data_IF_382846303014
#
_entry.id   IF_382846303014
#
_cell.length_a   1.000
_cell.length_b   1.000
_cell.length_c   1.000
_cell.angle_alpha   90.00
_cell.angle_beta   90.00
_cell.angle_gamma   90.00
#
_symmetry.space_group_name_H-M   'P 1'
#
loop_
_entity.id
_entity.type
_entity.pdbx_description
1 polymer ?
#
# COMPACT_ATOMS: atom_id res chain seq x y z
N UNK A 1 32.95 -56.19 -5.37
CA UNK A 1 33.21 -56.54 -6.71
C UNK A 1 35.06 -56.98 -6.87
N UNK A 2 35.55 -55.97 -5.53
CA UNK A 2 36.99 -56.52 -5.40
C UNK A 2 37.19 -58.42 -5.32
N UNK A 3 36.94 -58.55 -4.12
CA UNK A 3 36.70 -59.92 -3.09
C UNK A 3 36.47 -61.14 -4.28
N UNK A 4 34.97 -60.59 -5.18
CA UNK A 4 35.21 -61.95 -5.87
C UNK A 4 36.11 -61.88 -7.44
N UNK A 5 37.06 -61.07 -7.71
CA UNK A 5 38.03 -61.36 -8.52
C UNK A 5 39.22 -61.64 -7.77
N UNK A 6 39.53 -61.35 -6.78
CA UNK A 6 40.61 -62.31 -6.60
C UNK A 6 40.25 -63.38 -5.67
N UNK A 7 39.00 -63.81 -5.05
CA UNK A 7 38.34 -65.25 -5.62
C UNK A 7 38.41 -65.92 -6.36
N UNK A 8 38.47 -65.48 -7.95
CA UNK A 8 38.30 -66.15 -9.27
C UNK A 8 39.60 -66.45 -9.30
N UNK A 9 40.53 -65.01 -9.29
CA UNK A 9 42.22 -65.40 -9.75
C UNK A 9 42.74 -66.90 -8.65
N UNK A 10 42.52 -66.68 -7.45
CA UNK A 10 43.15 -68.17 -6.61
C UNK A 10 42.45 -69.05 -7.09
N UNK A 11 40.96 -69.05 -7.50
CA UNK A 11 40.83 -70.64 -7.78
C UNK A 11 41.30 -71.09 -9.17
N UNK A 12 41.52 -70.30 -9.82
CA UNK A 12 41.91 -70.29 -11.58
C UNK A 12 43.99 -71.09 -11.28
N UNK A 13 44.45 -70.30 -9.95
CA UNK A 13 45.71 -70.74 -9.35
C UNK A 13 45.84 -71.80 -9.26
N UNK A 14 44.86 -72.45 -8.18
CA UNK A 14 44.97 -73.43 -7.96
C UNK A 14 44.54 -74.63 -8.43
N UNK A 15 43.46 -74.41 -9.67
CA UNK A 15 43.09 -75.30 -11.05
C UNK A 15 44.23 -75.48 -11.47
N UNK A 16 44.87 -74.54 -11.94
CA UNK A 16 46.35 -74.80 -13.22
C UNK A 16 47.38 -75.28 -12.18
N UNK A 17 47.71 -75.35 -10.50
CA UNK A 17 48.61 -76.28 -10.25
C UNK A 17 48.15 -77.24 -9.71
N UNK A 18 46.73 -78.28 -9.95
CA UNK A 18 46.11 -79.56 -10.09
C UNK A 18 46.84 -80.21 -10.88
N UNK A 19 46.10 -79.22 -12.10
CA UNK A 19 46.83 -79.60 -13.93
C UNK A 19 48.18 -79.85 -13.65
N UNK A 20 49.10 -79.13 -13.56
CA UNK A 20 50.69 -79.71 -13.78
C UNK A 20 51.34 -80.52 -12.88
N UNK A 21 50.46 -81.27 -11.72
CA UNK A 21 50.57 -81.94 -10.91
C UNK A 21 49.92 -83.41 -11.40
N UNK A 22 49.18 -83.07 -12.49
CA UNK A 22 48.48 -83.85 -12.79
C UNK A 22 49.37 -84.77 -14.13
N UNK A 23 49.74 -83.49 -14.66
CA UNK A 23 50.45 -83.52 -16.14
C UNK A 23 52.15 -84.42 -15.42
N UNK A 24 52.18 -84.33 -14.39
CA UNK A 24 53.85 -84.35 -13.81
C UNK A 24 53.59 -86.15 -13.59
N UNK A 25 52.47 -86.53 -12.96
CA UNK A 25 52.37 -87.72 -12.33
C UNK A 25 52.03 -88.54 -13.97
N UNK A 26 51.67 -88.22 -14.46
CA UNK A 26 51.07 -88.58 -15.87
C UNK A 26 52.81 -89.15 -16.74
N UNK A 27 53.52 -88.16 -16.91
CA UNK A 27 54.56 -88.19 -17.36
C UNK A 27 55.96 -89.17 -16.66
N UNK A 28 55.62 -89.52 -15.41
CA UNK A 28 56.11 -90.45 -14.62
C UNK A 28 55.51 -92.24 -14.60
N UNK A 29 54.37 -91.78 -14.96
CA UNK A 29 53.50 -93.16 -15.33
C UNK A 29 53.87 -93.86 -16.76
N UNK A 30 54.02 -92.59 -17.63
CA UNK A 30 54.70 -93.14 -18.90
C UNK A 30 56.28 -93.73 -18.80
N UNK A 31 57.09 -92.71 -18.09
CA UNK A 31 58.85 -93.40 -18.36
C UNK A 31 58.49 -94.43 -17.51
N UNK A 32 57.71 -94.87 -16.47
CA UNK A 32 57.58 -96.42 -15.61
C UNK A 32 56.84 -97.92 -16.94
N UNK A 33 56.18 -97.14 -17.68
CA UNK A 33 55.74 -98.31 -18.48
C UNK A 33 56.81 -98.61 -20.17
N UNK A 34 57.37 -97.25 -20.34
CA UNK A 34 58.72 -97.57 -21.01
C UNK A 34 59.43 -98.46 -20.81
N UNK A 35 60.25 -98.10 -19.37
CA UNK A 35 61.36 -99.25 -18.67
C UNK A 35 61.01 -100.62 -18.50
N UNK A 36 59.59 -101.14 -18.43
CA UNK A 36 58.60 -102.12 -18.44
C UNK A 36 58.84 -102.53 -19.74
N UNK A 37 58.58 -101.88 -20.68
CA UNK A 37 58.44 -103.09 -22.01
C UNK A 37 59.80 -102.80 -22.51
N UNK A 38 60.94 -102.42 -22.65
CA UNK A 38 62.12 -102.80 -22.74
C UNK A 38 62.85 -104.00 -21.98
N UNK A 39 62.58 -103.98 -20.33
CA UNK A 39 62.91 -104.92 -19.90
C UNK A 39 61.86 -106.49 -20.52
N UNK A 40 60.95 -106.48 -20.70
CA UNK A 40 60.54 -107.37 -21.20
C UNK A 40 60.86 -107.84 -22.44
N UNK A 41 60.81 -106.80 -23.41
CA UNK A 41 61.92 -107.45 -24.83
C UNK A 41 62.99 -107.67 -24.43
N UNK A 42 63.95 -107.30 -23.49
CA UNK A 42 65.49 -108.07 -23.03
C UNK A 42 65.03 -109.72 -22.74
N UNK A 43 63.98 -109.69 -21.95
CA UNK A 43 63.61 -110.94 -21.14
C UNK A 43 63.72 -112.41 -22.49
N UNK A 44 62.61 -111.44 -23.84
CA UNK A 44 62.16 -112.30 -24.65
C UNK A 44 63.46 -112.16 -25.82
N UNK A 45 64.36 -111.97 -25.93
CA UNK A 45 65.57 -111.68 -26.55
C UNK A 45 66.38 -113.07 -25.91
N UNK A 46 66.17 -112.60 -24.74
CA UNK A 46 67.46 -113.96 -23.53
C UNK A 46 66.26 -114.86 -23.80
N UNK A 47 65.26 -115.42 -24.06
CA UNK A 47 64.53 -116.54 -24.17
C UNK A 47 64.96 -117.04 -25.67
N UNK A 48 64.50 -116.42 -26.86
CA UNK A 48 65.03 -116.67 -28.00
C UNK A 48 66.71 -117.62 -28.20
N UNK A 49 67.24 -116.15 -27.64
CA UNK A 49 69.08 -116.65 -27.68
C UNK A 49 69.37 -117.98 -26.57
N UNK A 50 68.31 -118.68 -25.90
CA UNK A 50 68.50 -120.03 -25.49
C UNK A 50 67.79 -121.04 -26.11
N UNK A 51 66.99 -120.60 -26.54
CA UNK A 51 65.86 -121.97 -27.54
C UNK A 51 67.08 -122.09 -28.99
N UNK A 52 67.78 -120.95 -29.32
CA UNK A 52 68.63 -121.14 -31.01
C UNK A 52 69.71 -121.92 -30.73
N UNK A 53 70.17 -122.73 -29.41
CA UNK A 53 71.53 -123.77 -28.91
C UNK A 53 71.12 -124.92 -29.33
N UNK A 54 70.62 -125.44 -30.33
CA UNK A 54 69.83 -127.22 -29.89
C UNK A 54 70.26 -127.48 -31.55
N UNK A 55 70.95 -128.27 -32.50
CA UNK A 55 70.66 -129.28 -33.02
C UNK A 55 70.64 -129.43 -34.74
N UNK A 56 71.93 -129.27 -35.76
CA UNK A 56 71.97 -129.26 -36.99
C UNK A 56 71.25 -130.13 -37.74
N UNK A 57 70.99 -129.88 -39.18
CA UNK A 57 71.09 -130.48 -40.32
C UNK A 57 70.17 -130.75 -41.03
N UNK A 58 69.01 -129.94 -41.62
CA UNK A 58 68.41 -130.53 -42.78
C UNK A 58 68.53 -128.89 -44.07
N UNK A 59 69.55 -128.20 -44.37
CA UNK A 59 69.29 -126.90 -44.70
C UNK A 59 69.60 -126.40 -45.66
N UNK A 60 68.71 -127.37 -46.71
CA UNK A 60 68.88 -127.21 -48.32
C UNK A 60 67.27 -126.81 -49.04
N UNK A 61 66.36 -127.47 -48.50
CA UNK A 61 64.89 -127.27 -48.78
C UNK A 61 64.15 -126.40 -47.85
N UNK A 62 65.19 -126.03 -46.76
CA UNK A 62 64.24 -125.18 -45.86
C UNK A 62 64.61 -123.46 -46.25
N UNK A 63 66.16 -122.92 -46.76
CA UNK A 63 66.38 -122.01 -47.41
C UNK A 63 65.93 -121.57 -48.40
N UNK A 64 65.54 -122.62 -49.20
CA UNK A 64 64.51 -121.99 -50.24
C UNK A 64 63.07 -121.81 -50.08
N UNK A 65 62.39 -122.17 -48.86
CA UNK A 65 61.09 -121.82 -48.73
C UNK A 65 61.14 -120.22 -47.67
N UNK A 66 62.19 -120.69 -47.01
CA UNK A 66 62.62 -119.11 -45.95
C UNK A 66 63.19 -117.87 -47.24
N UNK A 67 63.55 -117.66 -47.89
CA UNK A 67 63.96 -117.00 -49.17
C UNK A 67 62.24 -116.54 -49.66
N UNK A 68 61.63 -117.71 -50.20
CA UNK A 68 60.60 -117.45 -50.74
C UNK A 68 59.25 -116.72 -50.26
N UNK A 69 58.94 -117.08 -48.39
CA UNK A 69 58.76 -116.02 -47.64
C UNK A 69 59.16 -115.30 -46.70
N UNK A 70 60.44 -114.88 -47.46
CA UNK A 70 61.35 -113.82 -46.62
C UNK A 70 60.84 -113.16 -48.33
N UNK A 71 60.82 -113.01 -49.59
CA UNK A 71 60.00 -112.05 -50.57
C UNK A 71 59.04 -112.01 -50.68
N UNK A 72 57.89 -112.97 -50.14
CA UNK A 72 56.44 -112.69 -49.45
C UNK A 72 56.55 -111.61 -48.56
N UNK A 73 57.45 -111.72 -47.46
CA UNK A 73 57.14 -110.78 -46.33
C UNK A 73 57.62 -109.29 -46.70
N UNK A 74 58.41 -109.25 -47.81
CA UNK A 74 59.23 -107.93 -48.63
C UNK A 74 58.16 -107.47 -49.23
N UNK A 75 57.47 -108.47 -50.06
CA UNK A 75 56.14 -107.64 -50.89
C UNK A 75 55.28 -107.39 -49.77
N UNK A 76 54.84 -107.58 -48.96
CA UNK A 76 54.24 -107.50 -48.25
C UNK A 76 54.38 -106.45 -47.11
N UNK A 77 55.10 -106.13 -46.46
CA UNK A 77 56.09 -105.40 -46.20
C UNK A 77 56.38 -104.04 -46.80
N UNK A 78 56.61 -104.29 -48.40
CA UNK A 78 56.28 -102.62 -49.44
C UNK A 78 54.92 -102.64 -49.41
N UNK A 79 54.27 -103.55 -49.55
CA UNK A 79 52.17 -102.87 -49.58
C UNK A 79 52.31 -102.63 -48.59
N UNK A 80 52.53 -102.64 -47.40
CA UNK A 80 52.20 -101.90 -45.82
C UNK A 80 53.03 -100.29 -45.92
N UNK A 81 54.21 -100.51 -46.62
CA UNK A 81 54.98 -98.85 -46.62
C UNK A 81 54.41 -98.05 -47.46
N UNK A 82 53.79 -98.64 -48.87
CA UNK A 82 53.30 -97.88 -49.73
C UNK A 82 51.65 -97.54 -49.28
N UNK A 83 51.13 -98.63 -48.88
CA UNK A 83 49.84 -98.12 -48.10
C UNK A 83 49.93 -97.20 -46.51
N UNK A 84 50.94 -97.14 -46.00
CA UNK A 84 51.30 -95.97 -44.93
C UNK A 84 51.97 -94.61 -45.33
N UNK A 85 52.60 -94.55 -46.86
CA UNK A 85 53.17 -93.42 -47.46
C UNK A 85 51.87 -93.30 -47.61
N UNK A 86 50.81 -93.90 -48.62
CA UNK A 86 49.65 -93.43 -48.74
C UNK A 86 48.32 -92.62 -47.34
N UNK A 87 48.35 -93.35 -46.53
CA UNK A 87 47.89 -93.02 -45.46
C UNK A 87 48.60 -91.35 -44.79
N UNK A 88 49.83 -91.47 -45.15
CA UNK A 88 51.01 -89.94 -44.44
C UNK A 88 50.39 -88.72 -45.82
N UNK A 89 50.47 -89.35 -47.06
CA UNK A 89 50.37 -88.18 -47.70
C UNK A 89 49.08 -88.10 -47.92
N UNK A 90 47.78 -89.06 -47.38
CA UNK A 90 46.64 -88.20 -47.35
C UNK A 90 46.47 -87.66 -45.69
N UNK A 91 47.29 -87.87 -44.89
CA UNK A 91 47.25 -87.11 -43.73
C UNK A 91 47.72 -85.80 -43.66
N UNK A 92 48.99 -85.85 -44.68
CA UNK A 92 49.67 -84.19 -44.72
C UNK A 92 48.80 -83.67 -45.43
N UNK A 93 47.88 -84.47 -46.41
CA UNK A 93 47.16 -83.32 -47.26
C UNK A 93 45.99 -83.01 -46.43
N UNK A 94 45.30 -83.48 -45.58
CA UNK A 94 44.22 -83.25 -44.70
C UNK A 94 44.62 -82.13 -43.76
N UNK A 95 46.10 -82.16 -43.05
CA UNK A 95 46.50 -81.12 -42.43
C UNK A 95 47.09 -80.19 -43.31
N UNK A 96 47.04 -80.18 -44.35
CA UNK A 96 47.82 -78.74 -45.29
C UNK A 96 46.38 -78.18 -45.42
N UNK A 97 44.76 -78.49 -45.65
CA UNK A 97 43.64 -78.00 -46.05
C UNK A 97 43.18 -77.63 -44.22
N UNK A 98 43.95 -77.71 -43.68
CA UNK A 98 43.33 -77.65 -42.28
C UNK A 98 43.88 -76.10 -42.08
N UNK A 99 45.44 -76.51 -42.28
CA UNK A 99 46.52 -75.21 -42.02
C UNK A 99 45.80 -74.36 -42.83
N UNK A 100 45.31 -74.11 -44.76
CA UNK A 100 45.23 -73.54 -44.94
C UNK A 100 43.71 -72.95 -44.32
N UNK A 101 42.64 -73.36 -44.07
CA UNK A 101 41.31 -73.06 -43.80
C UNK A 101 41.58 -72.57 -42.60
N UNK A 102 42.72 -72.82 -41.51
CA UNK A 102 42.79 -71.83 -40.50
C UNK A 102 43.69 -70.31 -40.64
N UNK A 103 44.35 -70.39 -41.84
CA UNK A 103 45.03 -69.40 -42.36
C UNK A 103 44.06 -68.66 -42.89
N UNK A 104 42.85 -69.23 -43.44
CA UNK A 104 41.86 -68.47 -44.37
C UNK A 104 40.85 -67.47 -42.89
N UNK A 105 40.78 -67.82 -42.35
CA UNK A 105 40.03 -67.42 -40.80
C UNK A 105 40.67 -66.69 -40.00
N UNK A 106 41.91 -66.80 -39.76
CA UNK A 106 43.37 -65.74 -39.49
C UNK A 106 43.00 -64.75 -40.51
N UNK A 107 42.96 -64.61 -41.78
CA UNK A 107 42.92 -63.52 -42.52
C UNK A 107 41.65 -62.60 -42.47
N UNK A 108 40.18 -63.76 -42.47
CA UNK A 108 39.44 -62.93 -41.94
C UNK A 108 38.97 -62.66 -40.96
N UNK A 109 39.77 -62.55 -39.93
CA UNK A 109 39.84 -62.02 -38.54
C UNK A 109 40.58 -61.16 -38.27
N UNK A 110 41.43 -60.94 -39.20
CA UNK A 110 42.22 -59.67 -39.05
C UNK A 110 41.35 -58.73 -40.00
N UNK A 111 41.01 -58.95 -40.93
CA UNK A 111 40.02 -57.65 -41.89
C UNK A 111 38.78 -57.27 -40.73
N UNK A 112 38.07 -58.27 -40.34
CA UNK A 112 37.30 -57.90 -39.12
C UNK A 112 37.91 -56.98 -37.40
N UNK A 113 39.14 -57.52 -37.59
CA UNK A 113 39.87 -56.95 -36.10
C UNK A 113 40.10 -55.57 -36.92
N UNK A 114 40.60 -54.91 -38.15
CA UNK A 114 41.33 -53.80 -38.75
C UNK A 114 39.66 -52.91 -39.32
N UNK A 115 38.53 -53.67 -39.44
CA UNK A 115 37.62 -53.23 -39.79
C UNK A 115 36.78 -52.34 -38.24
N UNK A 116 37.03 -53.51 -37.59
CA UNK A 116 36.87 -52.63 -36.03
C UNK A 116 37.69 -51.69 -35.19
N UNK A 117 38.82 -51.76 -35.52
CA UNK A 117 39.64 -50.96 -34.89
C UNK A 117 39.38 -49.50 -36.20
N UNK A 118 38.96 -49.58 -37.29
CA UNK A 118 38.34 -47.95 -37.68
C UNK A 118 36.83 -47.67 -37.79
N UNK A 119 36.64 -48.44 -37.08
CA UNK A 119 35.21 -48.20 -36.72
C UNK A 119 35.24 -47.50 -35.03
N UNK A 120 36.13 -48.17 -34.21
CA UNK A 120 36.76 -47.28 -33.41
C UNK A 120 37.24 -45.64 -32.92
N UNK A 121 38.49 -45.82 -34.25
CA UNK A 121 38.94 -44.65 -35.01
C UNK A 121 37.44 -43.66 -35.04
N UNK A 122 36.79 -44.00 -35.14
CA UNK A 122 35.56 -43.04 -36.28
C UNK A 122 34.69 -42.72 -35.07
N UNK A 123 34.45 -43.55 -34.02
CA UNK A 123 33.63 -42.92 -33.11
C UNK A 123 34.06 -42.51 -32.12
N UNK A 124 35.62 -42.50 -31.42
CA UNK A 124 36.85 -41.49 -30.61
C UNK A 124 36.63 -40.19 -31.20
N UNK A 125 36.57 -40.05 -32.78
CA UNK A 125 36.37 -38.95 -33.78
C UNK A 125 35.16 -38.22 -33.02
N UNK A 126 34.08 -38.92 -33.12
CA UNK A 126 32.98 -38.15 -32.80
C UNK A 126 32.45 -37.66 -31.45
N UNK A 127 33.69 -38.81 -30.44
CA UNK A 127 33.26 -38.59 -29.19
C UNK A 127 34.27 -36.47 -28.68
N UNK A 128 35.11 -37.16 -29.79
CA UNK A 128 36.06 -35.56 -29.99
C UNK A 128 35.14 -34.86 -29.68
N UNK A 129 34.38 -34.69 -30.85
CA UNK A 129 33.64 -33.52 -31.80
C UNK A 129 32.66 -33.44 -30.92
N UNK A 130 31.62 -34.74 -30.04
CA UNK A 130 30.95 -33.73 -29.13
C UNK A 130 31.66 -33.36 -27.93
N UNK A 131 32.73 -33.90 -27.32
CA UNK A 131 33.12 -33.15 -25.84
C UNK A 131 33.58 -31.88 -26.48
N UNK A 132 33.75 -31.42 -27.54
CA UNK A 132 34.21 -30.21 -27.81
C UNK A 132 32.80 -29.27 -28.37
N UNK A 133 31.71 -29.83 -28.37
CA UNK A 133 30.65 -29.08 -28.49
C UNK A 133 29.98 -28.47 -27.05
N UNK A 134 30.34 -29.87 -26.10
CA UNK A 134 29.33 -29.84 -24.83
C UNK A 134 30.49 -28.88 -24.01
N UNK A 135 31.94 -28.60 -24.48
CA UNK A 135 32.77 -27.71 -23.84
C UNK A 135 32.23 -26.18 -24.62
N UNK A 136 32.02 -25.98 -25.84
CA UNK A 136 31.29 -24.90 -26.88
C UNK A 136 30.15 -24.32 -25.53
N UNK A 137 29.28 -25.77 -25.51
CA UNK A 137 27.94 -24.62 -24.60
C UNK A 137 28.43 -24.73 -23.21
N UNK A 138 28.85 -25.35 -22.44
CA UNK A 138 29.91 -24.42 -20.87
C UNK A 138 29.79 -23.47 -21.69
N UNK A 139 30.94 -23.09 -22.47
CA UNK A 139 31.26 -21.77 -22.56
C UNK A 139 30.35 -20.80 -22.72
N UNK A 140 29.36 -21.08 -23.56
CA UNK A 140 28.00 -20.39 -23.26
C UNK A 140 27.01 -19.95 -22.41
N UNK A 141 27.34 -21.12 -21.28
CA UNK A 141 26.34 -21.21 -20.02
C UNK A 141 27.24 -19.94 -19.33
N UNK A 142 28.01 -19.49 -19.36
CA UNK A 142 29.05 -18.63 -18.43
C UNK A 142 28.31 -17.23 -19.26
N UNK A 143 28.58 -17.02 -20.48
CA UNK A 143 28.21 -15.83 -21.43
C UNK A 143 26.57 -15.48 -20.83
N UNK A 144 25.43 -16.82 -20.83
CA UNK A 144 24.27 -16.63 -20.69
C UNK A 144 24.26 -16.25 -18.98
N UNK A 145 25.04 -16.60 -18.16
CA UNK A 145 25.21 -16.06 -16.80
C UNK A 145 25.67 -14.78 -16.60
N UNK A 146 25.91 -14.18 -17.51
CA UNK A 146 26.60 -12.37 -17.36
C UNK A 146 25.84 -11.62 -18.06
N UNK A 147 24.81 -12.75 -18.90
CA UNK A 147 23.75 -11.68 -19.79
C UNK A 147 22.78 -11.46 -18.68
N UNK A 148 22.20 -12.59 -18.09
CA UNK A 148 21.56 -12.40 -17.28
C UNK A 148 21.31 -12.02 -15.62
N UNK A 149 22.59 -11.94 -15.69
CA UNK A 149 23.18 -10.52 -14.67
C UNK A 149 22.93 -9.25 -14.82
N UNK A 150 23.57 -8.95 -15.88
CA UNK A 150 23.06 -7.80 -16.72
C UNK A 150 21.89 -7.15 -17.14
N UNK A 151 20.94 -8.60 -17.69
CA UNK A 151 19.90 -8.24 -17.58
C UNK A 151 19.01 -7.72 -16.83
N UNK A 152 19.27 -8.50 -15.23
CA UNK A 152 18.72 -8.25 -13.84
C UNK A 152 19.26 -6.97 -13.68
N UNK A 153 20.08 -6.66 -13.41
CA UNK A 153 20.79 -4.99 -13.21
C UNK A 153 20.14 -3.77 -14.07
N UNK A 154 19.51 -4.35 -15.48
CA UNK A 154 18.99 -3.05 -16.43
C UNK A 154 17.52 -3.29 -15.58
N UNK A 155 17.31 -4.50 -15.64
CA UNK A 155 15.43 -4.45 -15.14
C UNK A 155 15.45 -3.90 -13.99
N UNK A 156 16.18 -3.95 -12.67
CA UNK A 156 16.20 -3.17 -11.85
C UNK A 156 16.62 -1.62 -12.04
N UNK A 157 17.39 -1.52 -12.77
CA UNK A 157 17.53 0.04 -13.37
C UNK A 157 16.20 0.84 -13.71
N UNK A 158 15.99 -0.08 -14.36
CA UNK A 158 14.08 -0.06 -15.17
C UNK A 158 13.20 0.44 -13.98
N UNK A 159 12.79 -0.51 -13.05
CA UNK A 159 12.30 0.01 -12.33
C UNK A 159 12.46 1.25 -11.22
N UNK A 160 13.39 1.42 -10.91
CA UNK A 160 14.16 2.52 -10.04
C UNK A 160 13.38 3.95 -10.85
N UNK A 161 13.75 3.58 -12.35
CA UNK A 161 13.55 4.92 -13.00
C UNK A 161 11.98 5.32 -12.90
N UNK A 162 11.67 3.77 -13.24
CA UNK A 162 9.68 3.68 -13.31
C UNK A 162 9.30 4.48 -12.16
N UNK A 163 9.77 4.09 -11.01
CA UNK A 163 9.55 4.78 -10.04
C UNK A 163 9.55 6.29 -9.15
N UNK A 164 11.13 6.40 -10.27
CA UNK A 164 11.39 7.85 -10.25
C UNK A 164 9.91 9.11 -10.50
N UNK A 165 9.91 8.13 -12.19
CA UNK A 165 8.68 8.89 -13.14
C UNK A 165 7.64 9.13 -12.51
N UNK A 166 6.87 7.91 -11.93
CA UNK A 166 5.85 8.44 -11.20
C UNK A 166 5.79 8.83 -9.96
N UNK A 167 7.26 9.66 -9.40
CA UNK A 167 7.70 10.29 -7.69
C UNK A 167 6.91 11.51 -8.75
N UNK A 168 7.98 11.59 -10.06
CA UNK A 168 7.90 13.25 -10.44
C UNK A 168 6.28 13.32 -11.47
N UNK A 169 5.90 12.83 -11.22
CA UNK A 169 4.16 12.87 -11.95
C UNK A 169 3.62 13.31 -11.08
N UNK A 170 3.32 12.58 -9.97
CA UNK A 170 2.95 12.96 -8.56
C UNK A 170 3.42 14.54 -8.13
N UNK A 171 4.24 14.50 -8.40
CA UNK A 171 5.21 16.02 -7.44
C UNK A 171 4.33 16.70 -8.84
N UNK A 172 4.49 16.91 -10.16
CA UNK A 172 3.73 17.77 -11.08
C UNK A 172 2.30 17.69 -10.99
N UNK A 173 1.43 16.62 -10.56
CA UNK A 173 0.04 17.13 -10.25
C UNK A 173 -0.44 18.29 -8.63
N UNK A 174 0.55 18.00 -7.74
CA UNK A 174 0.85 18.80 -7.20
C UNK A 174 0.68 19.88 -7.43
N UNK A 175 2.07 20.03 -8.38
CA UNK A 175 2.07 21.68 -8.73
C UNK A 175 0.95 22.09 -9.57
N UNK A 176 0.31 21.14 -10.77
CA UNK A 176 -0.66 21.71 -11.16
C UNK A 176 -1.91 22.15 -10.28
N UNK A 177 -2.17 21.88 -9.17
CA UNK A 177 -3.50 22.04 -8.13
C UNK A 177 -2.86 23.64 -7.51
N UNK A 178 -1.03 23.43 -7.21
CA UNK A 178 -0.93 24.41 -6.42
C UNK A 178 -0.81 26.11 -7.56
N UNK A 179 -0.93 25.56 -8.64
CA UNK A 179 -0.74 26.36 -9.53
C UNK A 179 -2.46 27.28 -9.91
N UNK A 180 -3.49 26.32 -9.60
CA UNK A 180 -4.84 26.35 -9.76
C UNK A 180 -5.32 27.10 -8.98
N UNK A 181 -4.88 26.67 -7.55
CA UNK A 181 -5.30 27.58 -6.28
C UNK A 181 -4.49 28.84 -5.93
N UNK A 182 -3.63 29.08 -6.72
CA UNK A 182 -2.64 30.42 -6.90
C UNK A 182 -3.11 31.12 -7.79
N UNK A 183 -4.21 30.63 -9.08
CA UNK A 183 -4.58 31.49 -10.06
C UNK A 183 -6.23 31.72 -9.08
N UNK A 184 -6.74 30.50 -8.50
CA UNK A 184 -8.09 31.31 -8.09
C UNK A 184 -7.84 32.29 -7.15
N UNK A 185 -6.89 32.16 -6.06
CA UNK A 185 -6.51 32.99 -5.13
C UNK A 185 -6.11 34.54 -5.99
N UNK A 186 -5.67 34.55 -7.32
CA UNK A 186 -5.32 35.70 -7.51
C UNK A 186 -6.62 36.61 -8.25
N UNK A 187 -7.65 35.65 -8.74
CA UNK A 187 -8.72 36.04 -9.22
C UNK A 187 -9.40 36.92 -8.56
N UNK A 188 -9.96 36.35 -7.14
CA UNK A 188 -10.36 36.51 -5.60
C UNK A 188 -10.00 37.96 -5.24
N UNK A 189 -8.46 38.27 -5.62
CA UNK A 189 -8.01 39.20 -4.98
C UNK A 189 -8.19 40.42 -6.11
N UNK A 190 -7.78 40.08 -7.49
CA UNK A 190 -8.78 41.32 -8.23
C UNK A 190 -9.87 41.70 -8.31
N UNK A 191 -10.50 40.67 -7.94
CA UNK A 191 -12.22 40.64 -7.85
C UNK A 191 -12.96 41.84 -6.46
N UNK A 192 -12.05 41.27 -5.30
CA UNK A 192 -11.91 42.48 -4.15
C UNK A 192 -11.26 43.81 -4.75
N UNK A 193 -10.13 43.79 -5.19
CA UNK A 193 -9.60 45.27 -5.65
C UNK A 193 -10.12 45.84 -7.04
N UNK A 194 -11.48 45.23 -7.79
CA UNK A 194 -12.27 46.21 -8.13
C UNK A 194 -13.68 46.51 -7.57
N UNK A 195 -13.69 45.56 -6.25
CA UNK A 195 -14.68 46.33 -5.69
C UNK A 195 -14.86 46.93 -4.80
N UNK A 196 -13.27 47.10 -4.26
CA UNK A 196 -13.06 48.49 -3.87
C UNK A 196 -12.61 49.74 -4.53
N UNK A 197 -12.20 49.46 -5.57
CA UNK A 197 -12.23 50.58 -6.83
C UNK A 197 -13.37 51.22 -6.67
N UNK A 198 -14.55 50.55 -6.67
CA UNK A 198 -16.03 51.05 -7.41
C UNK A 198 -16.62 51.41 -6.20
N UNK A 199 -16.30 50.82 -4.69
CA UNK A 199 -16.14 51.63 -3.55
C UNK A 199 -15.90 52.86 -3.73
N UNK A 200 -14.59 53.31 -3.78
CA UNK A 200 -13.83 54.57 -3.94
C UNK A 200 -14.56 55.63 -5.25
N UNK A 201 -14.90 55.31 -6.31
CA UNK A 201 -15.22 55.64 -7.10
C UNK A 201 -16.98 56.26 -7.04
N UNK A 202 -17.28 55.07 -6.18
CA UNK A 202 -19.06 56.03 -5.58
C UNK A 202 -18.72 56.89 -4.40
N UNK A 203 -17.89 56.81 -3.40
CA UNK A 203 -17.29 57.66 -2.19
C UNK A 203 -17.20 59.13 -3.01
N UNK A 204 -16.32 59.27 -4.31
CA UNK A 204 -15.64 60.11 -5.00
C UNK A 204 -16.85 60.87 -5.45
N UNK A 205 -18.03 60.11 -6.14
CA UNK A 205 -19.16 60.70 -6.53
C UNK A 205 -19.92 61.37 -5.30
N UNK A 206 -19.89 60.96 -4.22
CA UNK A 206 -20.91 61.65 -3.43
C UNK A 206 -20.16 62.31 -2.86
N UNK A 207 -18.42 62.59 -3.11
CA UNK A 207 -18.26 63.31 -2.05
C UNK A 207 -17.59 65.29 -3.56
N UNK A 208 -17.80 64.60 -4.42
CA UNK A 208 -18.33 65.86 -5.30
C UNK A 208 -20.06 66.62 -5.16
N UNK A 209 -20.73 65.73 -5.33
CA UNK A 209 -22.02 66.09 -5.10
C UNK A 209 -22.14 66.88 -3.83
N UNK A 210 -21.34 67.13 -2.72
CA UNK A 210 -21.43 67.43 -1.35
C UNK A 210 -20.85 68.40 -1.86
N UNK A 211 -19.73 68.53 -2.12
CA UNK A 211 -18.51 69.66 -2.64
C UNK A 211 -19.48 70.71 -3.94
N UNK A 212 -20.43 70.17 -4.49
CA UNK A 212 -21.50 70.89 -5.46
C UNK A 212 -22.33 71.56 -4.24
N UNK A 213 -23.00 70.49 -3.46
CA UNK A 213 -23.64 71.43 -2.40
C UNK A 213 -23.46 72.72 -1.84
N UNK A 214 -22.69 72.53 -1.35
CA UNK A 214 -21.58 73.07 0.19
C UNK A 214 -21.45 74.43 -1.27
N UNK A 215 -20.81 74.75 -2.06
CA UNK A 215 -21.34 75.51 -3.38
C UNK A 215 -21.90 76.70 -3.55
N UNK A 216 -22.95 75.46 -3.77
CA UNK A 216 -24.37 75.99 -3.75
C UNK A 216 -24.98 77.03 -2.31
N UNK A 217 -24.21 76.45 -1.11
CA UNK A 217 -24.90 76.81 0.05
C UNK A 217 -23.92 78.13 0.24
N UNK A 218 -22.93 78.44 0.33
CA UNK A 218 -21.74 79.25 -0.23
C UNK A 218 -22.21 80.51 -0.95
N UNK A 219 -22.84 80.08 -2.39
CA UNK A 219 -23.62 81.11 -2.75
C UNK A 219 -24.51 81.65 -2.43
N UNK A 220 -25.60 80.58 -1.64
CA UNK A 220 -26.74 81.23 -0.89
C UNK A 220 -26.35 82.46 0.24
N UNK A 221 -25.66 81.66 1.11
CA UNK A 221 -25.29 82.27 2.36
C UNK A 221 -24.41 83.97 2.23
N UNK A 222 -23.72 84.43 0.53
CA UNK A 222 -23.90 84.88 0.15
C UNK A 222 -24.79 86.56 -0.31
N UNK A 223 -25.95 85.60 -0.87
CA UNK A 223 -26.61 86.44 -0.97
C UNK A 223 -27.56 86.71 -0.14
N UNK A 224 -27.77 86.25 0.83
CA UNK A 224 -28.18 86.35 2.51
C UNK A 224 -27.25 87.47 2.86
N UNK A 225 -25.95 87.67 2.79
CA UNK A 225 -25.04 88.70 3.73
C UNK A 225 -25.10 89.78 2.73
N UNK A 226 -24.80 89.70 1.62
CA UNK A 226 -25.67 90.83 0.51
C UNK A 226 -26.84 91.07 0.95
N UNK A 227 -28.06 91.25 1.18
CA UNK A 227 -29.01 91.09 1.19
C UNK A 227 -29.47 91.77 3.07
N UNK A 228 -28.69 90.89 3.79
CA UNK A 228 -28.30 91.61 5.16
C UNK A 228 -27.49 92.82 5.36
N UNK A 229 -26.75 93.18 4.40
CA UNK A 229 -26.23 94.25 4.14
C UNK A 229 -27.03 95.37 3.91
N UNK A 230 -28.10 94.64 2.40
CA UNK A 230 -28.80 95.88 2.28
C UNK A 230 -29.83 96.08 2.99
N UNK A 231 -30.56 95.54 4.35
CA UNK A 231 -30.83 95.50 5.03
C UNK A 231 -30.71 96.54 5.89
N UNK A 232 -29.17 96.35 6.43
CA UNK A 232 -28.85 97.01 7.58
C UNK A 232 -28.63 98.49 6.95
N UNK A 233 -28.45 98.65 5.57
CA UNK A 233 -28.27 99.71 5.44
C UNK A 233 -29.52 100.82 5.30
N UNK A 234 -30.50 100.00 4.74
CA UNK A 234 -31.88 100.15 4.86
C UNK A 234 -32.48 100.50 6.35
N UNK A 235 -31.92 99.53 6.94
CA UNK A 235 -32.05 99.87 8.51
C UNK A 235 -31.44 101.07 8.96
N UNK A 236 -30.49 101.10 8.56
CA UNK A 236 -29.13 102.51 8.84
C UNK A 236 -30.46 103.98 8.74
N UNK A 237 -30.47 104.16 7.26
CA UNK A 237 -31.32 105.09 6.57
C UNK A 237 -32.55 105.13 7.12
N UNK A 238 -33.35 104.11 7.74
CA UNK A 238 -34.52 104.22 8.92
C UNK A 238 -34.05 104.65 10.36
N UNK A 239 -32.72 104.65 10.52
CA UNK A 239 -32.27 104.37 11.77
C UNK A 239 -31.73 105.94 12.03
N UNK A 240 -31.57 106.62 10.87
CA UNK A 240 -30.81 107.84 10.37
C UNK A 240 -32.44 108.78 10.36
N UNK A 241 -33.59 108.16 9.89
CA UNK A 241 -34.61 109.26 9.41
C UNK A 241 -35.61 108.92 11.00
N UNK A 242 -35.49 107.53 11.52
CA UNK A 242 -35.14 107.45 12.94
C UNK A 242 -34.56 108.35 14.10
N UNK A 243 -33.57 108.45 13.83
CA UNK A 243 -32.47 109.28 14.74
C UNK A 243 -32.89 110.90 14.80
N UNK A 244 -33.51 110.69 13.20
CA UNK A 244 -34.33 112.35 12.91
C UNK A 244 -35.79 112.25 13.68
N UNK A 245 -36.48 111.23 14.40
CA UNK A 245 -37.72 111.01 14.48
C UNK A 245 -37.64 110.59 16.35
N UNK A 246 -36.81 110.13 16.33
CA UNK A 246 -36.05 109.43 17.66
C UNK A 246 -35.34 109.55 18.77
N UNK A 247 -34.91 111.08 18.61
CA UNK A 247 -35.03 111.83 20.28
C UNK A 247 -36.25 111.04 20.99
N UNK A 248 -36.46 110.20 20.24
CA UNK A 248 -38.15 109.66 21.16
C UNK A 248 -38.10 107.54 21.23
N UNK A 249 -36.68 107.27 21.88
CA UNK A 249 -37.44 106.09 22.64
C UNK A 249 -36.44 104.46 22.18
N UNK A 250 -35.64 104.23 23.22
CA UNK A 250 -34.65 103.50 23.09
C UNK A 250 -34.99 102.44 23.59
N UNK A 251 -34.66 101.34 22.83
CA UNK A 251 -33.89 99.81 23.64
C UNK A 251 -35.59 98.60 23.82
N UNK A 252 -35.33 97.55 23.99
CA UNK A 252 -34.30 96.59 24.23
C UNK A 252 -34.76 95.20 23.17
N UNK A 253 -34.44 94.30 23.16
CA UNK A 253 -34.14 92.72 23.02
C UNK A 253 -34.39 92.12 24.66
N UNK A 254 -34.91 90.86 24.55
CA UNK A 254 -33.56 89.97 25.21
C UNK A 254 -34.63 88.55 24.58
N UNK A 255 -33.47 87.36 24.63
CA UNK A 255 -32.98 85.94 24.01
C UNK A 255 -33.46 84.91 25.22
N UNK A 256 -34.57 83.97 24.82
CA UNK A 256 -35.13 82.63 26.23
C UNK A 256 -33.90 81.86 25.76
N UNK A 257 -33.61 81.02 26.83
CA UNK A 257 -32.83 80.24 27.41
C UNK A 257 -33.43 78.62 26.93
N UNK A 258 -32.50 77.57 26.34
CA UNK A 258 -32.51 76.41 26.00
C UNK A 258 -32.40 75.21 26.77
N UNK A 259 -32.58 74.10 27.10
CA UNK A 259 -32.70 73.01 27.91
C UNK A 259 -31.94 71.72 28.07
N UNK A 260 -30.48 71.61 28.44
CA UNK A 260 -29.48 71.00 27.82
C UNK A 260 -29.73 68.95 28.32
N UNK A 261 -30.48 69.15 29.55
CA UNK A 261 -30.56 67.65 30.18
C UNK A 261 -31.40 66.46 29.33
N UNK A 262 -32.63 67.30 28.62
CA UNK A 262 -33.36 65.63 27.62
C UNK A 262 -32.38 65.63 26.45
N UNK A 263 -31.60 66.53 25.81
CA UNK A 263 -31.03 66.12 24.86
C UNK A 263 -29.76 65.53 25.40
N UNK A 264 -29.00 65.46 26.57
CA UNK A 264 -27.68 64.53 27.09
C UNK A 264 -28.65 63.08 27.35
N UNK A 265 -29.77 62.82 27.52
CA UNK A 265 -30.14 61.60 28.28
C UNK A 265 -30.84 60.96 26.62
N UNK A 266 -31.04 61.78 25.12
CA UNK A 266 -31.70 61.30 24.14
C UNK A 266 -30.37 60.44 23.57
N UNK A 267 -29.48 61.41 23.84
CA UNK A 267 -27.96 60.99 23.43
C UNK A 267 -27.67 60.10 23.75
N UNK A 268 -27.40 59.32 24.86
CA UNK A 268 -27.09 58.29 26.04
C UNK A 268 -28.04 57.16 25.66
N UNK A 269 -29.18 57.55 25.09
CA UNK A 269 -29.73 56.50 24.92
C UNK A 269 -29.72 55.92 23.49
N UNK A 270 -29.70 56.93 22.67
CA UNK A 270 -29.07 56.75 21.16
C UNK A 270 -27.62 56.22 20.95
N UNK A 271 -26.79 56.39 21.70
CA UNK A 271 -25.73 55.55 21.66
C UNK A 271 -25.32 54.22 22.15
N UNK A 272 -26.70 53.96 23.58
CA UNK A 272 -26.23 52.72 23.54
C UNK A 272 -27.13 51.58 22.61
N UNK A 273 -28.50 52.21 21.84
CA UNK A 273 -28.72 51.71 20.73
C UNK A 273 -28.31 51.24 19.62
N UNK A 274 -27.36 52.48 18.91
CA UNK A 274 -26.11 52.17 17.94
C UNK A 274 -25.16 51.24 18.10
N UNK A 275 -24.49 51.32 19.89
CA UNK A 275 -23.67 50.21 20.13
C UNK A 275 -24.74 48.91 19.72
N UNK A 276 -26.23 48.53 20.55
CA UNK A 276 -26.34 46.92 20.49
C UNK A 276 -26.63 46.92 18.68
N UNK A 277 -26.88 47.89 18.21
CA UNK A 277 -27.39 47.52 16.66
C UNK A 277 -25.89 47.12 15.94
N UNK A 278 -24.46 47.87 16.57
CA UNK A 278 -23.62 47.23 16.01
C UNK A 278 -22.95 46.15 16.47
N UNK A 279 -23.20 45.29 17.56
CA UNK A 279 -22.97 44.15 17.91
C UNK A 279 -23.90 43.08 17.45
N UNK A 280 -25.20 43.97 17.33
CA UNK A 280 -26.40 42.69 16.54
C UNK A 280 -25.75 42.29 15.48
N UNK A 281 -25.26 43.79 14.11
CA UNK A 281 -25.19 43.41 12.84
C UNK A 281 -23.49 42.82 12.89
N UNK A 282 -22.55 43.37 13.54
CA UNK A 282 -21.42 42.82 13.80
C UNK A 282 -20.86 41.27 13.73
N UNK A 283 -21.42 41.24 15.54
CA UNK A 283 -21.01 39.54 15.75
C UNK A 283 -22.36 38.49 15.46
N UNK A 284 -23.14 38.97 15.69
CA UNK A 284 -24.28 38.03 15.52
C UNK A 284 -24.22 37.53 13.60
N UNK A 285 -23.95 39.05 13.22
CA UNK A 285 -24.50 38.45 11.62
C UNK A 285 -23.04 37.48 11.08
N UNK A 286 -22.16 38.09 11.63
CA UNK A 286 -20.65 37.71 11.20
C UNK A 286 -20.77 36.10 11.38
N UNK A 287 -21.00 36.06 13.07
CA UNK A 287 -20.20 34.58 13.32
C UNK A 287 -21.97 33.54 12.55
N UNK A 288 -23.02 34.34 11.84
CA UNK A 288 -23.91 33.29 11.28
C UNK A 288 -23.09 33.36 9.99
N UNK A 289 -22.80 34.27 9.33
CA UNK A 289 -22.26 33.81 8.02
C UNK A 289 -21.26 32.98 7.87
N UNK A 290 -20.55 33.00 8.76
CA UNK A 290 -19.31 32.62 8.78
C UNK A 290 -19.64 30.95 9.40
N UNK A 291 -20.58 30.13 9.64
CA UNK A 291 -20.87 29.36 10.26
C UNK A 291 -21.75 28.99 8.90
N UNK A 292 -22.29 29.35 8.46
CA UNK A 292 -23.28 29.35 6.94
C UNK A 292 -22.34 28.68 6.04
N UNK A 293 -21.20 29.59 5.46
CA UNK A 293 -20.34 29.26 4.92
C UNK A 293 -19.17 28.28 5.07
N UNK A 294 -19.08 27.52 6.53
CA UNK A 294 -18.38 26.80 6.60
C UNK A 294 -18.94 25.03 6.80
N UNK A 295 -20.81 25.54 6.94
CA UNK A 295 -21.63 24.38 6.79
C UNK A 295 -21.57 24.13 4.84
N UNK A 296 -21.16 25.01 4.26
CA UNK A 296 -21.52 24.95 2.46
C UNK A 296 -20.20 23.85 2.35
N UNK A 297 -19.04 23.79 3.01
CA UNK A 297 -17.86 23.38 3.00
C UNK A 297 -18.31 21.84 3.51
N UNK A 298 -18.74 21.44 4.30
CA UNK A 298 -19.59 20.16 4.83
C UNK A 298 -20.59 19.39 3.67
N UNK A 299 -20.32 17.72 3.51
CA UNK A 299 -20.68 16.90 2.71
C UNK A 299 -22.62 16.84 3.36
N UNK A 300 -23.64 16.85 2.60
CA UNK A 300 -24.90 16.96 2.50
C UNK A 300 -25.38 16.13 3.95
N UNK A 301 -24.54 14.43 3.49
CA UNK A 301 -24.76 13.89 4.98
C UNK A 301 -24.84 14.69 6.57
N UNK A 302 -24.01 15.68 6.31
CA UNK A 302 -24.03 16.70 7.88
C UNK A 302 -25.37 17.31 8.30
N UNK A 303 -26.11 17.31 6.96
CA UNK A 303 -27.08 18.31 7.24
C UNK A 303 -28.80 17.36 7.32
N UNK A 304 -28.63 16.13 6.86
CA UNK A 304 -29.65 15.46 7.13
C UNK A 304 -29.91 15.30 8.79
N UNK A 305 -31.18 15.40 9.06
CA UNK A 305 -32.03 15.12 10.01
C UNK A 305 -31.68 13.96 10.84
N UNK A 306 -31.29 14.34 12.26
CA UNK A 306 -30.17 13.51 13.06
C UNK A 306 -29.10 13.31 12.97
N UNK A 307 -28.27 14.26 12.57
CA UNK A 307 -27.06 14.18 11.61
C UNK A 307 -25.95 15.07 12.66
N UNK A 308 -24.68 14.86 12.48
CA UNK A 308 -23.89 15.63 13.25
C UNK A 308 -24.14 16.89 13.58
N UNK A 309 -24.76 17.48 12.31
CA UNK A 309 -25.39 19.51 12.55
C UNK A 309 -26.21 19.37 13.70
N UNK A 310 -27.29 18.42 13.85
CA UNK A 310 -28.45 19.17 14.76
C UNK A 310 -27.66 18.24 16.51
N UNK A 311 -26.91 17.45 16.28
CA UNK A 311 -26.11 17.35 17.56
C UNK A 311 -25.56 18.37 17.87
N UNK A 312 -24.45 19.28 17.19
CA UNK A 312 -23.87 20.51 17.55
C UNK A 312 -25.11 21.84 17.94
N UNK A 313 -25.78 21.67 17.32
CA UNK A 313 -27.52 22.62 17.81
C UNK A 313 -27.81 22.18 18.99
N UNK A 314 -27.74 21.23 19.60
CA UNK A 314 -28.39 20.59 20.99
C UNK A 314 -27.59 20.72 22.31
N UNK A 315 -26.10 21.00 21.60
CA UNK A 315 -25.30 21.51 22.84
C UNK A 315 -25.22 23.00 22.40
N UNK A 316 -25.42 23.72 21.98
CA UNK A 316 -25.78 25.28 21.55
C UNK A 316 -26.90 25.62 22.54
N UNK A 317 -27.78 24.37 22.38
CA UNK A 317 -29.39 25.58 22.86
C UNK A 317 -29.03 25.29 24.28
N UNK A 318 -28.73 24.00 24.91
CA UNK A 318 -28.72 24.01 26.17
C UNK A 318 -27.91 25.30 27.12
N UNK A 319 -27.03 25.79 27.05
CA UNK A 319 -26.57 26.89 27.21
C UNK A 319 -27.29 28.44 26.69
N UNK A 320 -27.93 28.12 25.81
CA UNK A 320 -28.95 29.19 25.40
C UNK A 320 -29.89 29.46 26.44
N UNK A 321 -30.40 28.42 26.87
CA UNK A 321 -31.58 28.61 27.88
C UNK A 321 -31.36 28.52 29.26
N UNK A 322 -30.00 27.97 29.93
CA UNK A 322 -29.55 28.48 30.88
C UNK A 322 -29.32 29.95 31.26
N UNK A 323 -28.77 30.61 29.77
CA UNK A 323 -28.53 32.21 29.93
C UNK A 323 -30.06 33.08 29.76
N UNK A 324 -30.66 32.45 29.01
CA UNK A 324 -32.42 32.74 28.97
C UNK A 324 -32.80 33.49 30.18
N UNK A 325 -32.67 31.76 30.97
CA UNK A 325 -33.49 32.04 32.34
C UNK A 325 -32.52 32.35 33.29
N UNK A 326 -31.55 32.81 32.91
CA UNK A 326 -30.96 33.78 34.29
C UNK A 326 -30.88 35.23 33.79
N UNK A 327 -31.09 35.75 32.64
CA UNK A 327 -31.48 37.13 32.15
C UNK A 327 -32.83 37.18 32.99
N UNK A 328 -33.78 36.64 32.27
CA UNK A 328 -35.22 36.11 33.31
C UNK A 328 -35.39 36.41 34.50
N UNK A 329 -34.51 35.93 35.24
CA UNK A 329 -34.70 35.78 36.61
C UNK A 329 -33.91 36.96 36.82
N UNK A 330 -33.22 37.37 36.50
CA UNK A 330 -32.20 39.06 36.56
C UNK A 330 -33.74 39.79 36.65
N UNK A 331 -34.14 39.91 35.80
CA UNK A 331 -34.75 40.63 35.04
C UNK A 331 -36.02 40.69 35.91
N UNK A 332 -37.34 39.61 36.44
CA UNK A 332 -37.62 39.53 37.41
C UNK A 332 -37.55 40.02 38.68
N UNK A 333 -36.04 39.46 39.42
CA UNK A 333 -36.21 40.60 40.36
C UNK A 333 -35.95 41.78 40.51
N UNK A 334 -35.17 42.55 39.56
CA UNK A 334 -35.03 44.04 39.50
C UNK A 334 -36.78 44.16 39.37
N UNK A 335 -37.73 44.16 38.71
CA UNK A 335 -38.62 44.40 38.64
C UNK A 335 -39.82 44.03 39.88
N UNK A 336 -39.47 43.18 40.52
CA UNK A 336 -40.36 43.14 41.58
C UNK A 336 -39.53 43.22 43.09
N UNK A 337 -39.28 44.22 43.57
CA UNK A 337 -38.09 44.30 44.95
C UNK A 337 -39.10 43.47 46.05
N UNK A 338 -38.22 42.59 47.25
CA UNK A 338 -38.55 42.36 48.32
C UNK A 338 -39.33 43.74 49.30
N UNK A 339 -40.81 43.11 49.08
CA UNK A 339 -41.41 44.17 49.93
C UNK A 339 -40.34 44.22 51.84
N UNK A 340 -39.97 45.20 52.53
CA UNK A 340 -39.15 45.34 53.59
C UNK A 340 -40.09 45.40 55.02
N UNK A 341 -41.47 44.99 54.24
CA UNK A 341 -42.34 45.00 55.83
C UNK A 341 -43.57 44.70 55.51
N UNK A 342 -43.89 43.43 56.57
CA UNK A 342 -46.06 42.78 55.59
C UNK A 342 -46.69 43.34 57.00
N UNK A 343 -47.41 44.56 56.34
CA UNK A 343 -48.43 44.73 57.16
C UNK A 343 -49.86 44.45 56.64
N UNK A 344 -51.08 44.60 57.55
CA UNK A 344 -52.13 43.73 57.60
C UNK A 344 -53.09 44.79 56.22
N UNK A 345 -52.59 46.09 55.95
CA UNK A 345 -52.86 46.98 54.91
C UNK A 345 -52.19 46.44 54.34
N UNK A 346 -50.95 45.61 53.10
CA UNK A 346 -50.42 45.42 52.11
C UNK A 346 -51.54 44.30 51.39
N UNK A 347 -51.81 43.08 52.57
CA UNK A 347 -52.40 42.58 52.50
C UNK A 347 -53.72 42.19 52.05
N UNK A 348 -54.79 43.44 52.10
CA UNK A 348 -55.77 43.81 51.52
C UNK A 348 -56.34 44.33 50.54
N UNK A 349 -55.38 45.66 50.00
CA UNK A 349 -55.81 46.20 49.21
C UNK A 349 -55.09 46.51 48.01
N UNK A 350 -53.90 45.85 47.98
CA UNK A 350 -52.52 46.13 47.29
C UNK A 350 -52.27 44.33 47.14
N UNK A 351 -52.22 44.44 45.16
CA UNK A 351 -51.78 43.44 44.39
C UNK A 351 -50.27 43.12 44.61
N UNK A 352 -49.55 43.46 45.34
CA UNK A 352 -47.77 44.00 45.44
C UNK A 352 -47.28 41.92 45.98
N UNK A 353 -48.04 41.97 47.50
CA UNK A 353 -48.05 40.51 48.20
C UNK A 353 -48.57 39.74 46.59
N UNK A 354 -49.09 39.62 46.14
CA UNK A 354 -49.55 38.34 45.48
C UNK A 354 -48.59 38.70 43.80
N UNK A 355 -48.35 40.01 43.58
CA UNK A 355 -46.91 39.88 42.56
C UNK A 355 -46.31 39.30 42.83
N UNK A 356 -45.54 39.55 44.72
CA UNK A 356 -44.47 39.09 44.77
C UNK A 356 -44.61 37.64 44.79
N UNK A 357 -45.73 37.09 45.64
CA UNK A 357 -45.42 35.59 45.64
C UNK A 357 -45.69 35.00 44.23
N UNK A 358 -46.16 35.53 42.99
CA UNK A 358 -45.93 34.62 41.81
C UNK A 358 -44.36 34.84 41.36
N UNK A 359 -44.24 35.95 41.63
CA UNK A 359 -42.28 36.45 41.26
C UNK A 359 -41.29 35.49 41.72
N UNK A 360 -41.86 35.23 43.08
CA UNK A 360 -40.93 33.82 43.99
C UNK A 360 -40.88 32.74 43.37
N UNK A 361 -42.57 32.46 43.04
CA UNK A 361 -43.40 31.07 42.61
C UNK A 361 -42.12 30.76 40.86
N UNK A 362 -42.70 32.04 40.15
CA UNK A 362 -41.71 32.02 38.69
C UNK A 362 -40.17 31.96 38.92
N UNK A 363 -39.52 32.73 39.97
CA UNK A 363 -38.04 32.16 40.22
C UNK A 363 -37.74 30.86 40.85
N UNK A 364 -38.77 30.03 41.68
CA UNK A 364 -38.35 29.09 42.04
C UNK A 364 -38.64 27.74 40.74
N UNK A 365 -39.48 28.29 40.00
CA UNK A 365 -39.65 27.07 38.60
C UNK A 365 -38.26 27.80 37.46
N UNK A 366 -38.13 28.84 37.48
CA UNK A 366 -36.75 29.19 36.31
C UNK A 366 -35.56 28.41 37.41
N UNK A 367 -35.05 28.74 38.70
CA UNK A 367 -34.25 28.04 39.01
C UNK A 367 -34.03 26.88 39.20
N UNK A 368 -35.34 25.90 39.32
CA UNK A 368 -35.44 24.71 39.09
C UNK A 368 -35.05 24.11 37.59
N UNK A 369 -35.67 24.69 36.60
CA UNK A 369 -35.26 24.26 35.35
C UNK A 369 -33.71 24.58 34.90
N UNK A 370 -33.26 25.80 35.73
CA UNK A 370 -31.81 26.35 35.60
C UNK A 370 -30.68 24.92 35.89
N UNK A 371 -31.31 24.55 37.13
CA UNK A 371 -30.99 23.20 38.02
C UNK A 371 -30.97 22.35 36.77
N UNK A 372 -31.79 21.74 36.00
CA UNK A 372 -32.10 20.68 35.49
C UNK A 372 -31.00 20.91 34.05
N UNK A 373 -31.55 21.81 33.68
CA UNK A 373 -30.26 22.36 32.35
C UNK A 373 -28.92 22.20 32.75
N UNK A 374 -28.03 22.26 33.70
CA UNK A 374 -27.18 22.12 33.99
C UNK A 374 -26.59 20.89 34.38
N UNK A 375 -27.71 19.87 34.96
CA UNK A 375 -27.60 18.47 35.08
C UNK A 375 -27.47 17.76 33.40
N UNK A 376 -28.10 18.36 32.89
CA UNK A 376 -28.29 18.11 31.00
C UNK A 376 -26.53 18.44 30.93
N UNK A 377 -26.56 19.65 30.54
CA UNK A 377 -24.98 19.79 30.52
C UNK A 377 -24.04 19.09 30.81
N UNK A 378 -23.98 18.77 32.26
CA UNK A 378 -22.91 17.78 32.73
C UNK A 378 -23.39 16.10 32.38
N UNK A 379 -24.54 15.91 32.19
CA UNK A 379 -24.81 14.78 31.34
C UNK A 379 -24.18 14.32 29.90
N UNK A 380 -24.77 15.28 29.10
CA UNK A 380 -24.09 15.67 27.64
C UNK A 380 -22.31 15.51 27.38
N UNK A 381 -21.87 16.75 28.48
CA UNK A 381 -20.26 16.27 28.45
C UNK A 381 -19.29 14.92 28.79
N UNK A 382 -20.36 13.94 29.07
CA UNK A 382 -19.76 12.98 30.12
C UNK A 382 -20.52 11.45 29.11
N UNK A 383 -21.22 11.76 28.15
CA UNK A 383 -21.69 10.98 27.44
C UNK A 383 -21.48 10.35 26.18
N UNK A 384 -21.54 9.13 25.54
CA UNK A 384 -21.12 8.40 24.42
C UNK A 384 -21.64 9.06 23.46
N UNK A 385 -20.55 9.21 22.09
CA UNK A 385 -20.68 9.64 20.83
C UNK A 385 -22.34 9.00 20.37
N UNK A 386 -22.58 7.97 20.46
CA UNK A 386 -23.73 7.27 19.87
C UNK A 386 -24.91 7.79 20.72
N UNK A 387 -25.15 7.79 22.21
CA UNK A 387 -26.41 8.66 22.53
C UNK A 387 -26.25 10.25 22.85
N UNK A 388 -25.36 10.64 21.99
CA UNK A 388 -25.21 12.20 21.45
C UNK A 388 -26.17 12.52 20.61
N UNK A 389 -25.37 11.55 19.56
CA UNK A 389 -26.42 11.04 18.32
C UNK A 389 -28.24 11.29 18.48
N UNK A 390 -28.57 10.30 19.32
CA UNK A 390 -29.49 10.15 19.27
C UNK A 390 -30.32 11.36 20.28
N UNK A 391 -29.39 11.77 21.51
CA UNK A 391 -30.46 13.30 21.44
C UNK A 391 -30.22 14.04 20.79
N UNK A 392 -29.54 14.00 19.84
CA UNK A 392 -29.36 15.45 18.26
C UNK A 392 -30.73 15.41 17.72
N UNK A 393 -31.12 13.51 17.43
CA UNK A 393 -32.77 13.80 16.65
C UNK A 393 -34.11 14.37 17.76
N UNK A 394 -33.84 14.90 18.55
CA UNK A 394 -34.29 15.01 19.86
C UNK A 394 -34.67 16.51 19.52
N UNK A 395 -33.22 17.35 19.02
CA UNK A 395 -33.64 18.89 18.96
C UNK A 395 -34.81 19.82 18.72
N UNK A 396 -35.66 19.35 17.72
CA UNK A 396 -36.95 19.73 17.32
C UNK A 396 -37.72 19.82 18.48
N UNK A 397 -37.75 19.20 19.45
CA UNK A 397 -39.03 19.07 20.42
C UNK A 397 -38.15 19.50 21.66
N UNK A 398 -37.00 19.73 21.70
CA UNK A 398 -36.40 21.02 22.93
C UNK A 398 -36.44 22.21 22.34
N UNK A 399 -35.70 22.52 20.99
CA UNK A 399 -36.35 24.09 20.28
C UNK A 399 -37.44 24.39 20.47
N UNK A 400 -38.82 23.66 20.77
CA UNK A 400 -40.19 23.97 21.10
C UNK A 400 -39.92 24.63 22.32
N UNK A 401 -39.38 23.85 23.64
CA UNK A 401 -39.13 24.16 24.95
C UNK A 401 -38.77 25.73 25.04
N UNK A 402 -37.87 26.08 24.13
CA UNK A 402 -37.26 27.50 23.67
C UNK A 402 -38.13 28.29 23.69
N UNK A 403 -39.32 28.42 22.74
CA UNK A 403 -39.91 29.33 22.21
C UNK A 403 -41.09 29.60 23.38
N UNK A 404 -41.45 28.44 24.47
CA UNK A 404 -42.10 28.96 25.41
C UNK A 404 -40.90 29.95 26.42
N UNK A 405 -39.78 30.04 26.69
CA UNK A 405 -39.14 30.94 27.25
C UNK A 405 -39.25 32.33 26.56
N UNK A 406 -39.13 32.32 25.25
CA UNK A 406 -38.95 33.28 24.52
C UNK A 406 -40.27 34.13 24.53
N UNK A 407 -41.53 33.13 24.82
CA UNK A 407 -42.64 34.19 25.39
C UNK A 407 -42.84 34.66 26.39
N UNK A 408 -42.41 34.29 27.59
CA UNK A 408 -41.96 34.84 28.76
C UNK A 408 -40.97 36.14 28.63
N UNK A 409 -39.92 35.94 28.28
CA UNK A 409 -39.64 36.94 27.66
C UNK A 409 -40.20 38.46 26.66
N UNK A 410 -41.16 37.76 26.00
CA UNK A 410 -41.64 39.27 24.89
C UNK A 410 -42.66 39.22 26.00
N UNK A 411 -43.54 39.02 26.76
CA UNK A 411 -44.14 39.23 28.01
C UNK A 411 -43.66 40.62 28.84
N UNK A 412 -42.47 39.95 29.45
CA UNK A 412 -41.37 40.68 30.15
C UNK A 412 -41.11 42.15 29.38
N UNK A 413 -40.68 41.84 28.15
CA UNK A 413 -40.47 43.32 27.29
C UNK A 413 -41.82 44.36 27.12
N UNK A 414 -43.21 43.31 27.03
CA UNK A 414 -44.25 44.56 27.11
C UNK A 414 -44.81 44.60 28.61
N UNK A 415 -44.01 44.50 29.52
CA UNK A 415 -44.57 44.94 30.87
C UNK A 415 -45.73 44.45 31.37
N UNK A 416 -46.24 43.04 30.69
CA UNK A 416 -47.82 42.59 30.47
C UNK A 416 -47.51 41.58 31.79
N UNK A 417 -46.05 40.80 32.74
CA UNK A 417 -46.33 39.72 33.20
C UNK A 417 -47.00 40.15 34.95
N UNK A 418 -48.35 39.89 34.73
CA UNK A 418 -49.00 40.14 35.88
C UNK A 418 -49.69 38.84 36.32
N UNK A 419 -50.32 38.52 37.95
CA UNK A 419 -51.08 37.20 38.24
C UNK A 419 -51.76 36.45 37.39
N UNK A 420 -52.43 37.18 36.38
CA UNK A 420 -52.88 36.34 35.57
C UNK A 420 -52.15 35.36 34.68
N UNK A 421 -51.19 35.69 34.48
CA UNK A 421 -50.39 34.69 33.38
C UNK A 421 -50.44 32.89 33.80
N UNK A 422 -50.72 31.85 32.96
CA UNK A 422 -50.90 30.77 33.40
C UNK A 422 -49.42 30.23 33.73
N UNK A 423 -48.77 29.91 34.37
CA UNK A 423 -47.84 29.13 34.70
C UNK A 423 -48.14 27.88 33.96
N UNK A 424 -48.61 27.62 33.44
CA UNK A 424 -48.92 25.66 32.91
C UNK A 424 -47.48 25.25 32.51
N UNK A 425 -48.02 23.88 32.95
CA UNK A 425 -46.63 23.12 32.97
C UNK A 425 -45.97 22.43 31.68
#
# INVERSE_FOLDING_TARGET
>A
MSDLAEAMEIATLDKEMAEEKCEALQSELEQTKEKLEELQIDYEILKTEMSDKGSDGKATTYQVKQLEQQNERLKEALVKLRDLSAQEKQEQQRSQKELDQQKSEINELSRAKEKLSLLVDEYEKQLGELKEQVDAALGSEEMIELLTERNLALEDRVKELQVLVDDLERLQDVNDQLQESAKETELELREEVDMANARMREGQRKLEAMQEAIADYEQTIQKFRDQTEQLREANHELHMQLQKESDRVAMSKPVEYFDFKVKYAENKAFARAVEMDLRRLWELQEATHHVNYLCAFMSDNFLSRGSDHDAILVLLLVPRMITKSEILASQVKEKFPSPEEITKDTILKTHKIDQYAFANRLLYQLHFLQSLLHQYVSALNNCSVELFMKIGTLYIEMAFQEKALDYYIDLLRKDQLDENVNLMA
#
